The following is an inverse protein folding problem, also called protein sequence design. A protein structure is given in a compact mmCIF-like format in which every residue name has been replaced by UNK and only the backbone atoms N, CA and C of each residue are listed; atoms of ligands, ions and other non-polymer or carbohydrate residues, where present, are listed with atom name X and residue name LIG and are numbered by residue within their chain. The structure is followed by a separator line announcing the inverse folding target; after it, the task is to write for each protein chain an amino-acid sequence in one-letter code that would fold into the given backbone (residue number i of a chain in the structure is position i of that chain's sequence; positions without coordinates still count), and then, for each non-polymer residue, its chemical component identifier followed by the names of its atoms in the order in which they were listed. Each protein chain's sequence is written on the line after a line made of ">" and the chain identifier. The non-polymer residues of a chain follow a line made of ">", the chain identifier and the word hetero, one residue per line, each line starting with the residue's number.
data_IF_052727383141
#
_entry.id   IF_052727383141
#
_cell.length_a   1.000
_cell.length_b   1.000
_cell.length_c   1.000
_cell.angle_alpha   90.00
_cell.angle_beta   90.00
_cell.angle_gamma   90.00
#
_symmetry.space_group_name_H-M   'P 1'
#
loop_
_entity.id
_entity.type
_entity.pdbx_description
1 polymer ?
#
# COMPACT_ATOMS: atom_id res chain seq x y z
N UNK A 1 -5.99 31.84 16.07
CA UNK A 1 -5.56 30.53 15.90
C UNK A 1 -5.86 29.55 15.45
N UNK A 2 -4.96 29.50 14.05
CA UNK A 2 -5.37 28.08 13.20
C UNK A 2 -5.52 26.46 13.40
N UNK A 3 -6.31 26.06 13.82
CA UNK A 3 -6.20 24.99 14.46
C UNK A 3 -5.08 24.47 13.32
N UNK A 4 -3.93 23.81 13.89
CA UNK A 4 -3.01 22.73 13.21
C UNK A 4 -3.42 21.45 12.88
N UNK A 5 -4.27 21.79 11.78
CA UNK A 5 -4.63 20.32 11.08
C UNK A 5 -3.69 18.92 10.99
N UNK A 6 -3.82 18.06 11.62
CA UNK A 6 -2.43 16.69 11.78
C UNK A 6 -2.72 16.02 10.41
N UNK A 7 -1.60 16.60 9.37
CA UNK A 7 -2.05 16.40 8.05
C UNK A 7 -2.22 14.72 7.84
N UNK A 8 -3.20 14.10 7.19
CA UNK A 8 -3.72 13.09 6.93
C UNK A 8 -2.22 12.27 6.31
N UNK A 9 -2.16 11.33 7.03
CA UNK A 9 -0.86 9.63 7.07
C UNK A 9 -1.28 8.78 5.76
N UNK A 10 -1.08 8.67 4.58
CA UNK A 10 -1.70 7.02 3.73
C UNK A 10 -0.30 6.62 3.97
N UNK A 11 -0.64 4.94 3.96
CA UNK A 11 0.87 4.45 4.07
C UNK A 11 0.49 3.27 2.50
N UNK A 12 1.11 3.16 1.61
CA UNK A 12 1.36 2.43 0.57
C UNK A 12 2.60 1.15 1.53
N UNK A 13 2.55 0.48 1.02
CA UNK A 13 3.45 -0.79 1.22
C UNK A 13 3.81 -1.84 -0.20
N UNK A 14 5.01 -2.09 -0.60
CA UNK A 14 5.30 -2.92 -1.45
C UNK A 14 5.60 -4.65 -1.51
N UNK A 15 5.19 -5.40 -1.98
CA UNK A 15 5.94 -6.56 -1.51
C UNK A 15 5.81 -7.61 -2.49
N UNK A 16 6.50 -8.27 -2.77
CA UNK A 16 7.27 -9.13 -4.07
C UNK A 16 7.85 -10.14 -3.71
N UNK A 17 8.29 -10.76 -4.57
CA UNK A 17 9.72 -11.19 -3.90
C UNK A 17 10.66 -11.00 -3.74
N UNK A 18 12.14 -11.54 -3.05
CA UNK A 18 13.42 -10.92 -3.06
C UNK A 18 14.03 -10.91 -4.87
N UNK A 19 14.67 -9.23 -5.10
CA UNK A 19 14.90 -9.36 -6.54
C UNK A 19 14.23 -8.90 -7.64
N UNK A 20 12.88 -8.28 -7.14
CA UNK A 20 12.25 -7.98 -8.25
C UNK A 20 12.47 -7.00 -8.17
N UNK A 21 13.06 -6.00 -7.60
CA UNK A 21 13.19 -4.27 -7.93
C UNK A 21 12.63 -3.75 -6.97
N UNK A 22 11.65 -3.76 -5.92
CA UNK A 22 10.99 -3.39 -4.88
C UNK A 22 11.76 -1.77 -4.47
N UNK A 23 12.90 -1.83 -4.22
CA UNK A 23 13.56 -1.04 -3.20
C UNK A 23 13.88 -0.19 -4.82
N UNK A 24 14.52 -0.93 -5.44
CA UNK A 24 14.96 0.57 -6.96
C UNK A 24 13.98 0.55 -7.09
N UNK A 25 12.85 0.27 -7.40
CA UNK A 25 11.41 1.17 -8.45
C UNK A 25 10.83 2.37 -7.12
N UNK A 26 10.88 1.99 -5.83
CA UNK A 26 11.14 2.82 -4.79
C UNK A 26 11.71 3.84 -4.99
N UNK A 27 13.18 3.54 -4.80
CA UNK A 27 14.33 4.66 -4.62
C UNK A 27 14.28 5.51 -6.14
N UNK A 28 13.80 5.18 -7.22
CA UNK A 28 13.87 5.62 -8.27
C UNK A 28 13.06 6.36 -8.31
N UNK A 29 11.66 6.55 -7.95
CA UNK A 29 10.56 7.11 -7.48
C UNK A 29 10.76 8.58 -6.03
N UNK A 30 11.85 7.93 -5.87
CA UNK A 30 11.67 8.77 -4.34
C UNK A 30 12.73 9.80 -4.89
N UNK A 31 14.75 9.40 -4.59
CA UNK A 31 15.31 9.82 -4.85
C UNK A 31 15.63 10.46 -6.40
N UNK A 32 15.35 9.75 -7.65
CA UNK A 32 15.27 9.68 -8.58
C UNK A 32 16.66 9.55 -9.31
N UNK A 33 17.15 7.83 -8.32
CA UNK A 33 18.20 7.25 -8.62
C UNK A 33 18.33 5.92 -8.68
N UNK A 34 18.84 5.35 -9.31
CA UNK A 34 19.04 4.18 -9.26
C UNK A 34 20.73 3.39 -8.99
N UNK A 35 20.87 2.04 -8.87
CA UNK A 35 22.13 1.74 -8.27
C UNK A 35 22.39 0.02 -8.97
N UNK A 36 23.02 -0.31 -9.49
CA UNK A 36 23.48 -1.72 -9.94
C UNK A 36 24.25 -2.56 -8.73
N UNK A 37 24.15 -1.94 -7.80
CA UNK A 37 24.78 -2.62 -6.84
C UNK A 37 23.69 -2.87 -5.94
N UNK A 38 23.44 -4.85 -6.19
CA UNK A 38 22.35 -5.59 -5.41
C UNK A 38 22.66 -5.38 -3.54
N UNK A 39 21.41 -4.74 -3.07
CA UNK A 39 21.52 -4.96 -2.21
C UNK A 39 20.54 -5.21 -0.95
N UNK A 40 20.57 -6.73 -0.89
CA UNK A 40 18.74 -6.80 -0.19
C UNK A 40 18.60 -6.40 1.16
N UNK A 41 17.17 -6.07 0.92
CA UNK A 41 17.10 -4.86 1.70
C UNK A 41 16.99 -5.73 3.46
N UNK A 42 17.28 -5.54 4.53
CA UNK A 42 17.35 -5.79 5.45
C UNK A 42 16.51 -5.51 6.63
N UNK A 43 15.46 -6.43 6.62
CA UNK A 43 13.51 -5.43 7.11
C UNK A 43 13.10 -5.17 6.60
N UNK A 44 12.89 -3.66 6.77
CA UNK A 44 12.13 -2.72 6.22
C UNK A 44 12.24 -1.23 5.87
N UNK A 45 12.15 -1.05 5.02
CA UNK A 45 12.73 0.87 4.98
C UNK A 45 11.48 1.35 4.40
N UNK A 46 11.59 2.59 4.72
CA UNK A 46 10.15 3.51 4.56
C UNK A 46 10.36 4.91 4.43
N UNK A 47 9.94 5.29 2.96
CA UNK A 47 10.21 6.93 3.09
C UNK A 47 8.43 7.60 3.27
N UNK A 48 9.02 8.83 3.57
CA UNK A 48 8.03 10.12 3.70
C UNK A 48 7.93 11.10 3.02
N UNK A 49 7.14 11.16 2.51
CA UNK A 49 6.78 12.38 1.39
C UNK A 49 5.39 13.17 1.67
N UNK A 50 5.89 14.23 2.18
CA UNK A 50 4.58 15.41 1.79
C UNK A 50 3.93 16.28 0.45
N UNK A 51 2.95 15.64 0.13
CA UNK A 51 2.15 15.82 -1.14
C UNK A 51 0.57 16.21 -1.07
N UNK A 52 0.31 17.48 -1.71
CA UNK A 52 -1.44 17.54 -2.24
C UNK A 52 -1.74 16.64 -2.86
N UNK A 53 -2.96 15.49 -2.34
CA UNK A 53 -3.71 14.83 -3.31
C UNK A 53 -5.29 15.62 -3.07
N UNK A 54 -5.77 15.59 -4.01
CA UNK A 54 -7.37 16.13 -4.17
C UNK A 54 -7.36 17.55 -3.82
N UNK A 55 -6.07 18.42 -3.72
CA UNK A 55 -6.38 19.85 -2.31
C UNK A 55 -5.90 19.35 -1.05
N UNK A 56 -5.84 17.79 -1.20
CA UNK A 56 -5.69 17.74 0.76
C UNK A 56 -4.20 17.81 0.86
N UNK A 57 -3.28 17.92 1.82
CA UNK A 57 -1.99 18.08 2.36
C UNK A 57 -1.94 16.43 3.31
N UNK A 58 -1.73 15.71 2.06
CA UNK A 58 -1.30 14.32 2.91
C UNK A 58 0.22 14.10 2.85
N UNK A 59 0.61 12.94 4.13
CA UNK A 59 2.06 12.68 4.07
C UNK A 59 1.68 10.83 3.95
N UNK A 60 2.09 10.86 2.49
CA UNK A 60 2.65 9.27 2.25
C UNK A 60 3.62 8.35 2.76
N UNK A 61 3.41 7.48 3.29
CA UNK A 61 4.36 6.84 3.41
C UNK A 61 4.47 5.55 2.82
N UNK A 62 5.51 4.94 2.37
CA UNK A 62 5.69 4.43 1.39
C UNK A 62 6.74 3.40 2.06
N UNK A 63 6.47 2.11 2.27
CA UNK A 63 7.33 1.08 2.89
C UNK A 63 7.93 -0.21 1.69
N UNK A 64 8.98 -0.35 1.95
CA UNK A 64 9.60 -1.31 1.12
C UNK A 64 10.25 -2.81 1.80
N UNK A 65 9.54 -3.55 1.66
CA UNK A 65 10.34 -5.12 1.83
C UNK A 65 10.96 -5.71 1.32
N UNK A 66 11.69 -6.46 2.06
CA UNK A 66 12.73 -7.55 1.60
C UNK A 66 12.27 -8.24 0.68
N UNK A 67 11.13 -8.95 0.64
CA UNK A 67 10.54 -9.64 -0.03
C UNK A 67 10.64 -11.17 0.26
N UNK A 68 11.54 -11.61 1.06
CA UNK A 68 11.91 -12.91 2.04
C UNK A 68 10.81 -12.98 3.09
N UNK A 69 9.70 -12.08 3.49
CA UNK A 69 8.99 -12.02 4.67
C UNK A 69 8.08 -13.17 4.34
N UNK A 70 7.59 -13.91 3.64
CA UNK A 70 7.17 -14.95 3.55
C UNK A 70 7.07 -16.37 4.61
N UNK A 71 8.48 -15.91 5.52
CA UNK A 71 8.71 -17.38 6.19
C UNK A 71 9.05 -16.66 7.63
N UNK A 72 9.01 -15.57 8.22
CA UNK A 72 9.29 -14.82 9.25
C UNK A 72 7.28 -14.22 10.35
N UNK A 73 7.87 -15.08 11.53
CA UNK A 73 6.17 -14.85 12.14
C UNK A 73 6.73 -12.87 12.57
N UNK A 74 7.67 -12.41 11.87
CA UNK A 74 8.00 -10.64 12.25
C UNK A 74 6.99 -9.78 10.82
N UNK A 75 6.28 -10.16 10.28
CA UNK A 75 5.25 -9.81 9.10
C UNK A 75 4.47 -8.77 9.53
N UNK A 76 3.63 -9.27 10.24
CA UNK A 76 2.41 -8.68 11.08
C UNK A 76 2.14 -7.63 11.29
N UNK A 77 2.90 -6.47 11.72
CA UNK A 77 2.77 -5.02 12.52
C UNK A 77 2.94 -4.19 10.98
N UNK A 78 3.67 -4.99 9.30
CA UNK A 78 4.10 -3.97 8.36
C UNK A 78 3.04 -3.86 7.98
N UNK A 79 2.22 -4.87 7.53
CA UNK A 79 1.34 -4.78 6.60
C UNK A 79 -0.33 -3.95 7.20
N UNK A 80 -0.02 -4.04 8.38
CA UNK A 80 -1.19 -3.41 9.41
C UNK A 80 -1.54 -1.87 9.07
N UNK A 81 -2.59 -1.09 8.81
CA UNK A 81 -3.16 0.00 8.60
C UNK A 81 -2.22 0.67 7.07
N UNK A 82 -2.08 -0.06 6.34
CA UNK A 82 -2.08 -0.39 4.74
C UNK A 82 -3.20 0.44 4.28
N UNK A 83 -2.92 1.58 3.35
CA UNK A 83 -3.83 2.06 2.18
C UNK A 83 -4.39 1.61 1.31
N UNK A 84 -3.12 0.99 0.47
CA UNK A 84 -2.41 0.51 -0.84
C UNK A 84 -1.77 -0.20 -0.55
N UNK A 85 -1.85 -1.57 -1.91
CA UNK A 85 -0.48 -2.69 -1.61
C UNK A 85 -0.31 -2.34 -3.10
N UNK A 86 0.80 -2.23 -3.08
CA UNK A 86 1.64 -2.74 -4.67
C UNK A 86 2.63 -4.11 -5.35
N UNK A 87 1.44 -5.16 -5.43
CA UNK A 87 2.11 -6.34 -5.95
C UNK A 87 3.58 -6.39 -7.06
N UNK A 88 4.51 -6.17 -6.83
CA UNK A 88 5.85 -6.26 -7.57
C UNK A 88 6.17 -7.52 -8.16
N UNK A 89 6.73 -7.53 -9.34
CA UNK A 89 7.29 -8.57 -9.69
C UNK A 89 8.11 -8.39 -11.64
N UNK A 90 8.99 -9.22 -11.37
CA UNK A 90 9.69 -8.78 -12.46
C UNK A 90 9.63 -9.57 -13.88
N UNK A 91 9.02 -9.06 -14.83
CA UNK A 91 8.44 -9.45 -16.05
C UNK A 91 9.36 -10.54 -16.55
N UNK A 92 10.78 -10.60 -16.63
CA UNK A 92 11.48 -11.73 -17.07
C UNK A 92 11.18 -12.98 -15.97
N UNK A 93 10.86 -13.33 -14.65
CA UNK A 93 10.47 -14.00 -14.41
C UNK A 93 9.17 -14.19 -14.25
N UNK A 94 8.60 -16.08 -14.66
CA UNK A 94 6.85 -15.90 -14.59
C UNK A 94 7.33 -16.65 -12.88
N UNK A 95 8.16 -16.98 -12.70
CA UNK A 95 8.08 -17.56 -10.66
C UNK A 95 7.93 -16.31 -9.94
N UNK A 96 8.37 -15.17 -10.29
CA UNK A 96 7.88 -13.78 -9.21
C UNK A 96 6.68 -13.74 -9.85
N UNK A 97 5.73 -13.71 -11.06
CA UNK A 97 4.47 -13.19 -10.99
C UNK A 97 3.46 -14.93 -10.58
N UNK A 98 3.46 -16.08 -10.51
CA UNK A 98 2.94 -16.69 -10.34
C UNK A 98 3.12 -17.14 -8.82
N UNK A 99 4.02 -16.29 -7.91
CA UNK A 99 3.87 -15.97 -6.73
C UNK A 99 3.30 -14.91 -6.11
N UNK A 100 2.83 -13.94 -6.62
CA UNK A 100 1.55 -12.63 -6.43
C UNK A 100 0.76 -13.06 -5.64
N UNK A 101 -0.27 -14.22 -6.25
CA UNK A 101 -1.47 -14.85 -5.40
C UNK A 101 -1.19 -15.24 -4.24
N UNK A 102 0.11 -15.44 -3.23
CA UNK A 102 0.66 -16.21 -2.23
C UNK A 102 0.77 -14.87 -1.41
N UNK A 103 1.52 -13.36 -2.36
CA UNK A 103 1.60 -12.55 -1.51
C UNK A 103 0.81 -11.77 -1.07
N UNK A 104 -0.62 -11.47 -2.30
CA UNK A 104 -2.01 -10.72 -1.54
C UNK A 104 -2.68 -11.65 -0.78
N UNK A 105 -2.45 -13.13 -1.14
CA UNK A 105 -3.18 -13.97 0.28
C UNK A 105 -2.74 -13.49 1.73
N UNK A 106 -1.53 -14.00 1.45
CA UNK A 106 -0.49 -13.13 3.15
C UNK A 106 -0.68 -11.92 3.62
N UNK A 107 -1.23 -11.01 2.51
CA UNK A 107 -1.04 -9.57 2.78
C UNK A 107 -2.83 -9.47 3.43
N UNK A 108 -3.64 -10.33 2.99
CA UNK A 108 -4.94 -10.20 3.59
C UNK A 108 -5.44 -10.92 5.20
N UNK A 109 -4.77 -11.98 5.09
CA UNK A 109 -4.72 -12.46 6.19
C UNK A 109 -3.76 -11.82 7.52
N UNK A 110 -2.75 -11.29 7.18
CA UNK A 110 -1.94 -10.40 8.43
C UNK A 110 -2.00 -9.23 8.39
N UNK A 111 -2.73 -8.80 7.70
CA UNK A 111 -2.84 -6.80 7.33
C UNK A 111 -4.18 -6.59 7.75
N UNK A 112 -4.93 -7.74 7.59
CA UNK A 112 -6.77 -7.35 8.22
C UNK A 112 -7.34 -6.35 7.75
N UNK A 113 -6.85 -6.12 6.67
CA UNK A 113 -7.69 -4.80 6.04
C UNK A 113 -8.80 -4.28 6.40
N UNK A 114 -9.32 -3.40 6.50
CA UNK A 114 -11.42 -2.92 7.00
C UNK A 114 -12.46 -3.87 6.03
N UNK A 115 -11.69 -3.63 4.44
CA UNK A 115 -12.69 -4.10 3.93
C UNK A 115 -11.79 -4.78 3.10
N UNK A 116 -11.48 -6.58 2.91
CA UNK A 116 -10.84 -7.18 2.13
C UNK A 116 -10.89 -6.86 1.01
N UNK A 117 -12.51 -7.37 0.23
CA UNK A 117 -12.93 -7.71 -1.00
C UNK A 117 -12.45 -6.53 -1.79
N UNK A 118 -12.47 -5.16 -1.47
CA UNK A 118 -12.46 -3.85 -2.35
C UNK A 118 -11.19 -3.44 -1.65
N UNK A 119 -9.90 -4.19 -1.03
CA UNK A 119 -8.84 -3.36 -0.94
C UNK A 119 -8.26 -3.04 -2.16
N UNK A 120 -7.44 -1.64 -2.44
CA UNK A 120 -6.94 -1.42 -2.99
C UNK A 120 -5.46 -2.19 -3.35
N UNK A 121 -5.19 -3.16 -4.45
CA UNK A 121 -3.90 -3.57 -5.17
C UNK A 121 -3.89 -2.93 -6.44
N UNK A 122 -2.23 -2.69 -6.90
CA UNK A 122 -1.58 -2.22 -7.84
C UNK A 122 -0.95 -3.32 -7.97
N UNK A 123 -0.85 -4.13 -9.43
CA UNK A 123 -0.01 -4.69 -9.34
C UNK A 123 1.35 -4.33 -10.53
N UNK A 124 2.83 -4.24 -10.38
CA UNK A 124 3.85 -3.58 -11.35
C UNK A 124 4.92 -4.99 -11.98
N UNK A 125 4.67 -4.66 -12.84
CA UNK A 125 5.57 -5.53 -13.93
C UNK A 125 6.82 -4.88 -13.84
N UNK A 126 7.93 -4.48 -13.01
CA UNK A 126 9.36 -4.41 -13.31
C UNK A 126 10.37 -4.72 -13.85
N UNK A 127 11.42 -4.63 -14.18
CA UNK A 127 12.68 -4.61 -15.48
C UNK A 127 11.99 -4.54 -17.45
N UNK A 128 10.92 -3.87 -17.36
CA UNK A 128 10.55 -3.97 -18.68
C UNK A 128 11.67 -3.48 -19.67
N UNK A 129 13.22 -2.86 -19.16
CA UNK A 129 14.72 -2.69 -19.95
C UNK A 129 14.91 -4.13 -20.23
N UNK A 130 14.82 -5.04 -19.88
CA UNK A 130 15.04 -6.79 -20.15
C UNK A 130 14.37 -7.46 -21.24
N UNK A 131 15.48 -7.89 -22.19
CA UNK A 131 14.61 -8.36 -23.64
C UNK A 131 13.73 -10.11 -23.27
N UNK A 132 14.70 -10.04 -22.07
CA UNK A 132 13.88 -12.16 -21.86
C UNK A 132 12.64 -12.42 -20.93
N UNK A 133 11.63 -11.44 -21.51
CA UNK A 133 10.47 -11.28 -20.99
C UNK A 133 9.64 -12.77 -20.77
N UNK A 134 9.21 -13.65 -19.40
CA UNK A 134 8.76 -14.48 -19.53
C UNK A 134 6.93 -14.36 -19.36
N UNK A 135 6.68 -12.89 -18.98
CA UNK A 135 5.75 -13.11 -18.62
C UNK A 135 5.19 -11.75 -19.50
N UNK A 136 3.93 -12.05 -20.34
CA UNK A 136 3.11 -10.81 -21.06
C UNK A 136 2.43 -10.13 -20.56
N UNK A 137 2.09 -8.66 -21.21
CA UNK A 137 1.24 -7.86 -20.50
C UNK A 137 -0.16 -8.01 -20.73
N UNK A 138 -0.48 -9.12 -21.60
CA UNK A 138 -1.62 -9.65 -21.40
C UNK A 138 -2.36 -10.44 -20.57
N UNK A 139 -1.09 -11.49 -20.70
CA UNK A 139 -0.94 -12.53 -18.89
C UNK A 139 -1.10 -11.82 -17.78
N UNK A 140 -0.69 -10.80 -17.35
CA UNK A 140 -0.75 -9.83 -16.26
C UNK A 140 -1.75 -9.27 -16.15
N UNK A 141 -2.21 -8.61 -17.08
CA UNK A 141 -3.16 -7.86 -17.18
C UNK A 141 -4.95 -8.71 -16.61
N UNK A 142 -4.58 -9.84 -17.45
CA UNK A 142 -5.58 -10.74 -17.19
C UNK A 142 -6.22 -11.15 -15.37
N UNK A 143 -5.27 -11.34 -15.25
CA UNK A 143 -4.84 -12.00 -13.63
C UNK A 143 -5.53 -10.41 -13.03
N UNK A 144 -4.81 -9.73 -13.49
CA UNK A 144 -5.08 -8.45 -12.70
C UNK A 144 -6.57 -8.21 -12.94
N UNK A 145 -7.29 -8.53 -13.68
CA UNK A 145 -8.71 -8.41 -13.60
C UNK A 145 -9.89 -9.10 -12.97
N UNK A 146 -9.09 -10.49 -12.97
CA UNK A 146 -9.23 -11.72 -12.09
C UNK A 146 -9.42 -11.24 -10.46
N UNK A 147 -8.53 -10.49 -9.92
CA UNK A 147 -8.21 -10.03 -8.28
C UNK A 147 -8.72 -8.66 -8.38
N UNK A 148 -9.49 -8.01 -9.22
CA UNK A 148 -9.55 -6.55 -8.45
C UNK A 148 -8.46 -5.66 -8.75
N UNK A 149 -7.70 -5.87 -9.77
CA UNK A 149 -6.30 -4.71 -9.20
C UNK A 149 -6.01 -4.13 -10.61
N UNK A 150 -5.26 -3.05 -10.65
CA UNK A 150 -5.21 -2.25 -11.52
C UNK A 150 -3.55 -2.65 -11.99
N UNK A 151 -3.37 -2.83 -13.10
CA UNK A 151 -1.93 -2.74 -13.75
C UNK A 151 -1.02 -1.94 -14.60
N UNK A 152 0.18 -1.98 -14.20
CA UNK A 152 1.44 -0.95 -14.71
C UNK A 152 2.35 -1.71 -15.00
N UNK A 153 3.45 -1.25 -15.81
CA UNK A 153 4.78 -1.48 -16.21
C UNK A 153 5.78 -0.72 -15.95
N UNK A 154 6.72 -1.02 -15.70
CA UNK A 154 7.60 -0.25 -15.92
C UNK A 154 8.96 -0.74 -15.47
N UNK A 155 10.47 0.37 -15.49
CA UNK A 155 11.26 0.11 -15.58
C UNK A 155 12.27 1.37 -14.22
N UNK A 156 12.19 0.39 -13.32
CA UNK A 156 13.71 1.19 -12.32
C UNK A 156 14.63 1.90 -12.49
N UNK A 157 14.92 0.89 -14.05
CA UNK A 157 16.76 1.25 -14.12
C UNK A 157 16.72 1.98 -15.52
N UNK A 158 16.11 2.17 -16.29
CA UNK A 158 15.39 2.82 -17.40
C UNK A 158 14.60 4.20 -17.31
N UNK A 159 14.26 4.10 -15.87
CA UNK A 159 13.07 5.66 -15.27
C UNK A 159 12.33 5.36 -16.05
N UNK A 160 11.56 4.49 -16.68
CA UNK A 160 10.32 4.12 -17.43
C UNK A 160 8.65 4.23 -16.98
N UNK A 161 7.97 4.87 -16.70
CA UNK A 161 6.79 4.99 -16.27
C UNK A 161 6.78 4.46 -14.21
N UNK A 162 7.90 5.05 -13.78
CA UNK A 162 8.22 5.02 -12.77
C UNK A 162 6.80 5.53 -11.36
N UNK A 163 6.46 7.24 -12.05
CA UNK A 163 5.49 7.49 -11.45
C UNK A 163 4.21 7.25 -11.35
N UNK A 164 3.32 6.78 -12.60
CA UNK A 164 2.42 6.38 -12.51
C UNK A 164 1.63 5.78 -11.57
N UNK A 165 2.23 4.40 -11.13
CA UNK A 165 1.84 3.12 -10.04
C UNK A 165 1.92 4.06 -8.85
N UNK A 166 2.67 4.83 -8.50
CA UNK A 166 2.84 5.47 -7.02
C UNK A 166 1.21 6.25 -7.02
N UNK A 167 1.37 7.52 -7.82
CA UNK A 167 0.53 8.78 -7.80
C UNK A 167 -1.23 7.89 -8.00
N UNK A 168 -1.14 6.40 -8.73
CA UNK A 168 -2.81 6.05 -8.40
C UNK A 168 -2.66 5.50 -7.20
N UNK A 169 -1.61 4.87 -6.81
CA UNK A 169 -1.63 4.06 -5.53
C UNK A 169 -2.28 4.96 -4.12
N UNK A 170 -1.53 6.28 -4.16
CA UNK A 170 -1.98 7.39 -3.66
C UNK A 170 -3.23 8.01 -3.37
N UNK A 171 -3.53 7.75 -5.08
CA UNK A 171 -4.71 8.32 -4.90
C UNK A 171 -6.13 7.60 -4.49
N UNK A 172 -6.34 6.23 -4.38
CA UNK A 172 -6.42 4.68 -4.20
C UNK A 172 -6.47 5.07 -2.71
N UNK A 173 -5.26 4.82 -1.80
CA UNK A 173 -4.96 5.08 -0.83
C UNK A 173 -6.24 5.87 0.16
N UNK A 174 -5.75 7.28 -0.24
CA UNK A 174 -6.74 8.71 -0.08
C UNK A 174 -8.60 8.43 -0.12
N UNK A 175 -9.01 7.65 -1.50
CA UNK A 175 -10.30 6.97 -1.58
C UNK A 175 -10.94 6.06 -0.22
N UNK A 176 -9.74 5.27 -0.03
CA UNK A 176 -10.20 4.25 1.15
C UNK A 176 -10.08 4.89 2.35
N UNK A 177 -9.12 5.70 2.57
CA UNK A 177 -9.25 6.34 4.14
C UNK A 177 -9.96 6.65 4.37
N UNK A 178 -10.89 7.78 3.03
CA UNK A 178 -12.57 8.70 3.17
C UNK A 178 -13.61 7.70 3.21
N UNK A 179 -13.56 6.28 2.83
CA UNK A 179 -14.93 5.69 2.65
C UNK A 179 -14.86 5.24 4.40
N UNK A 180 -13.77 4.28 4.97
CA UNK A 180 -13.53 4.05 6.49
C UNK A 180 -13.96 5.24 7.14
N UNK A 181 -13.49 6.36 6.92
CA UNK A 181 -13.78 7.83 7.85
C UNK A 181 -14.93 8.52 7.97
N UNK A 182 -16.28 8.06 6.58
CA UNK A 182 -17.09 8.78 6.66
C UNK A 182 -18.54 7.41 7.37
N UNK A 183 -17.87 6.22 6.71
CA UNK A 183 -18.95 4.81 7.32
C UNK A 183 -18.50 4.91 8.64
N UNK A 184 -17.60 5.69 9.53
CA UNK A 184 -17.26 5.66 10.80
C UNK A 184 -17.82 6.86 11.86
N UNK A 185 -17.80 7.84 11.03
CA UNK A 185 -18.83 9.20 11.50
C UNK A 185 -20.14 8.77 10.84
N UNK A 186 -20.48 8.37 10.52
CA UNK A 186 -22.04 7.64 10.46
C UNK A 186 -23.14 6.46 11.03
N UNK A 187 -21.69 6.45 12.06
CA UNK A 187 -22.46 5.71 13.10
C UNK A 187 -22.37 6.07 14.72
N UNK A 188 -21.75 6.89 14.52
CA UNK A 188 -22.30 8.13 16.14
C UNK A 188 -23.05 8.65 16.22
N UNK A 189 -24.06 8.04 16.40
CA UNK A 189 -25.40 8.59 17.56
C UNK A 189 -24.78 8.29 18.88
N UNK A 190 -24.51 9.74 19.15
CA UNK A 190 -24.53 9.85 20.70
C UNK A 190 -25.80 10.22 21.03
N UNK A 191 -26.42 9.07 21.93
CA UNK A 191 -27.15 9.18 23.04
C UNK A 191 -26.20 9.72 24.25
N UNK A 192 -26.38 11.17 24.31
CA UNK A 192 -26.14 11.54 25.70
C UNK A 192 -26.94 11.38 26.76
N UNK A 193 -27.61 9.96 26.85
CA UNK A 193 -28.18 9.47 28.29
C UNK A 193 -27.55 11.17 29.27
N UNK A 194 -28.23 11.46 29.61
CA UNK A 194 -27.72 12.64 30.71
C UNK A 194 -28.03 11.13 32.17
N UNK A 195 -26.84 11.57 33.11
CA UNK A 195 -27.05 10.91 33.95
C UNK A 195 -28.09 11.37 35.01
N UNK A 196 -29.67 10.26 35.09
CA UNK A 196 -30.35 10.98 36.17
C UNK A 196 -30.24 11.26 37.34
N UNK A 197 -30.48 12.64 38.14
CA UNK A 197 -30.22 13.03 39.09
C UNK A 197 -31.06 12.54 39.86
N UNK A 198 -30.44 11.56 40.71
CA UNK A 198 -30.47 11.26 42.29
C UNK A 198 -31.25 12.12 43.28
N UNK A 199 -32.33 12.22 43.36
CA UNK A 199 -33.18 13.18 44.26
C UNK A 199 -32.37 12.78 45.65
N UNK A 200 -32.03 13.86 46.54
CA UNK A 200 -31.63 13.89 47.53
C UNK A 200 -33.39 13.51 48.56
N UNK A 201 -34.04 13.02 48.85
CA UNK A 201 -34.28 13.03 49.98
C UNK A 201 -34.14 12.16 51.40
N UNK A 202 -33.20 12.82 52.40
CA UNK A 202 -33.52 12.11 53.95
C UNK A 202 -34.53 13.49 54.24
N UNK A 203 -35.31 13.15 54.67
CA UNK A 203 -35.90 14.09 55.38
C UNK A 203 -36.01 13.92 56.89
N UNK A 204 -35.31 14.35 58.07
CA UNK A 204 -36.03 14.18 59.60
C UNK A 204 -36.01 13.06 59.83
#
# INVERSE_FOLDING_TARGET
>A
MSEKTVPLTLKIILIGNSGVGKSSFMNRYVNHRFTNAYRATVGTDFFSKKTVLDGEPVILQIWDTAGTERFQSLGTPLYRGSHCCLLVFDVTSSASFGALDAWRKEFLVQGEPLDPSDFPFIVLGNKTDLSDREVSSRKAQQWCEEVGAEYFEGSAKADVDVEPPFNRAAKLALQQYKKHTLENTGHFQITCEQPRKTRDTCMC
#
